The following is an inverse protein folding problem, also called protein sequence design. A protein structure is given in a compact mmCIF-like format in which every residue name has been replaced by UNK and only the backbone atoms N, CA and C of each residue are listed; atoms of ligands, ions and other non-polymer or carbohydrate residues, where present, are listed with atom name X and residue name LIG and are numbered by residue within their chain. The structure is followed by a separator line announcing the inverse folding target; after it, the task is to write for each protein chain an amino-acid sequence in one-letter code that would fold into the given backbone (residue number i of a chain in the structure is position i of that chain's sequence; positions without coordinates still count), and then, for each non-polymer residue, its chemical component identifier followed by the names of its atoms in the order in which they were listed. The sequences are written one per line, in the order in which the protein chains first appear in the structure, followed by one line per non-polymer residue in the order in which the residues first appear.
data_IF_518561581202
#
_entry.id   IF_518561581202
#
_cell.length_a   1.000
_cell.length_b   1.000
_cell.length_c   1.000
_cell.angle_alpha   90.00
_cell.angle_beta   90.00
_cell.angle_gamma   90.00
#
_symmetry.space_group_name_H-M   'P 1'
#
loop_
_entity.id
_entity.type
_entity.pdbx_description
1 polymer ?
#
# COMPACT_ATOMS: atom_id res chain seq x y z
N UNK A 1 5.51 -19.58 -9.67
CA UNK A 1 4.43 -19.02 -10.49
C UNK A 1 4.73 -17.87 -11.73
N UNK A 2 5.04 -16.50 -11.13
CA UNK A 2 5.14 -14.96 -12.05
C UNK A 2 5.82 -15.79 -12.94
N UNK A 3 7.23 -16.06 -13.00
CA UNK A 3 7.72 -16.44 -14.32
C UNK A 3 6.69 -17.05 -15.41
N UNK A 4 5.89 -18.31 -15.21
CA UNK A 4 4.91 -19.28 -15.71
C UNK A 4 3.87 -18.13 -16.59
N UNK A 5 3.10 -17.64 -15.76
CA UNK A 5 2.36 -16.27 -16.29
C UNK A 5 3.30 -14.87 -17.11
N UNK A 6 4.56 -14.75 -17.09
CA UNK A 6 5.15 -13.91 -17.48
C UNK A 6 5.55 -14.68 -19.24
N UNK A 7 6.09 -16.02 -18.89
CA UNK A 7 5.96 -16.63 -19.95
C UNK A 7 4.87 -16.89 -21.24
N UNK A 8 3.67 -16.86 -20.76
CA UNK A 8 2.27 -16.88 -21.58
C UNK A 8 1.81 -15.72 -21.95
N UNK A 9 2.27 -14.63 -21.29
CA UNK A 9 1.67 -12.78 -21.86
C UNK A 9 1.62 -12.86 -23.08
N UNK A 10 0.64 -12.24 -23.62
CA UNK A 10 0.77 -11.69 -24.85
C UNK A 10 2.30 -10.68 -25.31
N UNK A 11 2.97 -10.30 -26.01
CA UNK A 11 3.61 -9.56 -26.64
C UNK A 11 3.78 -8.21 -26.30
N UNK A 12 2.48 -7.78 -26.57
CA UNK A 12 1.54 -6.65 -26.14
C UNK A 12 1.42 -5.93 -25.33
N UNK A 13 1.43 -7.02 -23.99
CA UNK A 13 1.55 -6.27 -22.70
C UNK A 13 3.16 -5.88 -22.37
N UNK A 14 2.82 -4.58 -21.72
CA UNK A 14 3.96 -4.17 -21.43
C UNK A 14 3.60 -3.77 -19.79
N UNK A 15 5.46 -3.51 -19.39
CA UNK A 15 5.07 -2.84 -17.73
C UNK A 15 4.19 -1.40 -17.93
N UNK A 16 3.98 -0.89 -18.59
CA UNK A 16 2.98 0.90 -18.27
C UNK A 16 1.58 0.46 -17.98
N UNK A 17 1.42 -0.42 -18.79
CA UNK A 17 -0.18 -1.20 -19.45
C UNK A 17 -0.55 -2.11 -17.90
N UNK A 18 0.35 -2.69 -17.32
CA UNK A 18 -0.09 -3.37 -16.32
C UNK A 18 0.08 -2.54 -15.20
N UNK A 19 0.86 -1.87 -15.17
CA UNK A 19 0.79 -0.63 -13.92
C UNK A 19 -0.80 0.03 -14.01
N UNK A 20 -1.15 0.48 -15.58
CA UNK A 20 -2.15 0.99 -15.50
C UNK A 20 -3.72 0.22 -14.98
N UNK A 21 -2.90 -1.22 -14.89
CA UNK A 21 -4.23 -2.48 -14.91
C UNK A 21 -4.32 -2.15 -13.02
N UNK A 22 -3.13 -2.18 -12.61
CA UNK A 22 -3.02 -2.19 -11.12
C UNK A 22 -3.77 -0.68 -10.59
N UNK A 23 -3.69 0.09 -11.30
CA UNK A 23 -4.09 1.58 -10.97
C UNK A 23 -5.64 1.42 -11.06
N UNK A 24 -6.67 1.01 -11.98
CA UNK A 24 -7.41 0.90 -12.55
C UNK A 24 -7.93 -0.16 -11.36
N UNK A 25 -7.54 -1.70 -10.73
CA UNK A 25 -7.31 -2.21 -9.42
C UNK A 25 -7.97 -1.16 -8.40
N UNK A 26 -7.09 -0.30 -7.79
CA UNK A 26 -7.07 0.84 -6.66
C UNK A 26 -8.41 1.27 -7.04
N UNK A 27 -8.54 1.62 -7.93
CA UNK A 27 -9.81 2.46 -8.66
C UNK A 27 -11.20 1.63 -8.50
N UNK A 28 -10.84 0.45 -8.62
CA UNK A 28 -12.20 -0.61 -8.35
C UNK A 28 -12.00 -0.77 -6.52
N UNK A 29 -11.42 -0.61 -6.08
CA UNK A 29 -10.81 -0.53 -4.45
C UNK A 29 -11.60 0.22 -3.44
N UNK A 30 -11.06 1.56 -4.61
CA UNK A 30 -11.84 3.32 -3.37
C UNK A 30 -13.56 2.72 -4.07
N UNK A 31 -13.91 2.99 -5.12
CA UNK A 31 -15.36 2.65 -5.59
C UNK A 31 -16.17 1.65 -4.91
N UNK A 32 -15.85 0.21 -4.88
CA UNK A 32 -16.08 -0.87 -3.92
C UNK A 32 -16.24 -0.54 -2.48
N UNK A 33 -15.35 0.33 -1.48
CA UNK A 33 -15.49 0.79 -0.78
C UNK A 33 -16.64 1.55 -0.59
N UNK A 34 -16.59 3.18 -1.18
CA UNK A 34 -17.22 4.21 -1.52
C UNK A 34 -18.70 3.62 -1.86
N UNK A 35 -19.19 2.42 -2.58
CA UNK A 35 -20.61 2.22 -2.63
C UNK A 35 -20.81 1.19 -1.69
N UNK A 36 -20.06 0.69 -0.57
CA UNK A 36 -20.34 0.13 0.44
C UNK A 36 -21.49 0.83 1.47
N UNK A 37 -21.85 1.99 1.23
CA UNK A 37 -23.14 2.61 1.79
C UNK A 37 -24.08 2.37 1.39
N UNK A 38 -24.43 2.06 0.06
CA UNK A 38 -25.66 1.61 -0.41
C UNK A 38 -25.73 -0.39 -0.38
N UNK A 39 -25.05 -0.73 0.31
CA UNK A 39 -25.12 -2.40 0.86
C UNK A 39 -23.46 -2.94 1.02
N UNK A 40 -23.51 -4.12 1.81
CA UNK A 40 -22.23 -4.98 2.07
C UNK A 40 -21.72 -5.87 0.92
N UNK A 41 -22.39 -6.04 -0.42
CA UNK A 41 -22.09 -6.88 -1.47
C UNK A 41 -20.98 -6.00 -2.15
N UNK A 42 -20.93 -4.50 -2.28
CA UNK A 42 -20.34 -3.53 -3.08
C UNK A 42 -18.66 -4.07 -2.77
N UNK A 43 -18.61 -4.41 -1.57
CA UNK A 43 -17.25 -5.03 -1.14
C UNK A 43 -16.62 -6.24 -1.76
N UNK A 44 -17.38 -7.37 -2.09
CA UNK A 44 -16.86 -8.03 -3.53
C UNK A 44 -16.09 -7.50 -4.59
N UNK A 45 -16.69 -6.28 -5.36
CA UNK A 45 -15.66 -5.66 -5.83
C UNK A 45 -14.48 -4.99 -4.94
N UNK A 46 -14.30 -4.47 -3.53
CA UNK A 46 -12.85 -3.99 -3.12
C UNK A 46 -12.28 -5.53 -3.12
N UNK A 47 -12.77 -6.39 -3.27
CA UNK A 47 -11.74 -7.55 -2.91
C UNK A 47 -11.63 -7.66 -4.28
N UNK A 48 -12.39 -7.92 -5.17
CA UNK A 48 -11.51 -8.12 -6.84
C UNK A 48 -10.73 -6.91 -7.19
N UNK A 49 -10.98 -5.99 -6.60
CA UNK A 49 -10.11 -4.87 -6.70
C UNK A 49 -8.59 -5.08 -6.33
N UNK A 50 -8.41 -5.62 -5.07
CA UNK A 50 -7.11 -6.36 -4.80
C UNK A 50 -6.65 -7.08 -5.55
N UNK A 51 -7.45 -8.24 -6.22
CA UNK A 51 -6.84 -9.09 -6.94
C UNK A 51 -5.96 -8.40 -8.22
N UNK A 52 -6.90 -7.49 -9.05
CA UNK A 52 -6.69 -6.81 -9.89
C UNK A 52 -5.49 -6.12 -9.48
N UNK A 53 -5.40 -4.69 -8.86
CA UNK A 53 -4.62 -3.91 -8.01
C UNK A 53 -3.14 -4.62 -7.87
N UNK A 54 -3.20 -6.64 -7.22
CA UNK A 54 -1.77 -6.96 -7.03
C UNK A 54 -1.39 -7.80 -8.31
N UNK A 55 -2.41 -8.12 -9.44
CA UNK A 55 -2.12 -8.78 -10.51
C UNK A 55 -0.99 -7.62 -11.41
N UNK A 56 -1.53 -6.49 -11.54
CA UNK A 56 -0.72 -5.37 -12.34
C UNK A 56 0.54 -5.04 -10.91
N UNK A 57 0.53 -4.65 -10.06
CA UNK A 57 1.54 -4.40 -9.41
C UNK A 57 2.72 -5.66 -9.43
N UNK A 58 2.23 -6.67 -9.76
CA UNK A 58 3.08 -8.12 -8.85
C UNK A 58 3.83 -8.56 -10.18
N UNK A 59 3.40 -8.34 -11.51
CA UNK A 59 3.54 -8.32 -13.21
C UNK A 59 4.23 -7.47 -13.87
N UNK A 60 4.41 -6.09 -13.45
CA UNK A 60 5.14 -5.25 -14.07
C UNK A 60 6.41 -5.65 -14.19
N UNK A 61 7.07 -5.25 -12.83
CA UNK A 61 8.12 -5.79 -12.14
C UNK A 61 9.01 -6.74 -12.83
N UNK A 62 8.26 -7.98 -12.81
CA UNK A 62 8.43 -9.34 -13.19
C UNK A 62 8.34 -9.93 -14.65
N UNK A 63 7.49 -8.71 -15.68
CA UNK A 63 7.97 -8.67 -17.05
C UNK A 63 9.02 -7.96 -17.33
N UNK A 64 9.14 -7.47 -16.81
CA UNK A 64 10.36 -6.03 -17.27
C UNK A 64 11.94 -6.53 -17.09
N UNK A 65 11.66 -7.29 -16.17
CA UNK A 65 12.99 -8.77 -15.82
C UNK A 65 13.01 -9.58 -16.84
N UNK A 66 11.93 -9.94 -17.07
CA UNK A 66 11.29 -11.66 -17.86
C UNK A 66 12.06 -11.33 -19.36
N UNK A 67 11.55 -10.08 -19.55
CA UNK A 67 11.52 -9.63 -21.27
C UNK A 67 13.10 -8.48 -21.37
N UNK A 68 13.75 -8.42 -20.22
CA UNK A 68 15.16 -7.72 -19.90
C UNK A 68 14.87 -6.39 -20.47
N UNK A 69 14.12 -5.62 -20.35
CA UNK A 69 13.13 -4.14 -20.96
C UNK A 69 13.48 -2.90 -19.76
N UNK A 70 13.71 -3.25 -18.64
CA UNK A 70 13.83 -2.45 -17.42
C UNK A 70 14.31 -1.54 -17.79
N UNK A 71 13.56 -0.34 -17.04
CA UNK A 71 13.86 0.88 -16.99
C UNK A 71 14.47 1.06 -15.83
N UNK A 72 15.21 0.70 -14.89
CA UNK A 72 15.74 1.11 -13.55
C UNK A 72 15.39 2.67 -13.05
N UNK A 73 15.41 3.88 -13.70
CA UNK A 73 14.73 4.89 -13.32
C UNK A 73 13.12 5.45 -13.28
N UNK A 74 12.96 5.09 -14.78
CA UNK A 74 11.57 4.99 -15.00
C UNK A 74 10.16 4.36 -14.41
N UNK A 75 11.01 2.86 -14.51
CA UNK A 75 10.11 2.22 -13.78
C UNK A 75 10.10 2.20 -12.08
N UNK A 76 11.09 2.74 -11.75
CA UNK A 76 11.45 2.60 -10.16
C UNK A 76 10.16 3.99 -9.71
N UNK A 77 10.38 5.37 -10.49
CA UNK A 77 9.81 6.50 -10.16
C UNK A 77 8.10 6.42 -10.72
N UNK A 78 7.35 5.68 -11.82
CA UNK A 78 6.35 5.37 -11.70
C UNK A 78 5.57 4.50 -10.93
N UNK A 79 6.07 3.54 -10.62
CA UNK A 79 6.04 2.20 -9.54
C UNK A 79 5.89 3.26 -8.16
N UNK A 80 6.47 3.85 -7.93
CA UNK A 80 6.33 4.18 -6.23
C UNK A 80 5.60 5.48 -6.52
N UNK A 81 5.52 6.55 -7.64
CA UNK A 81 4.47 7.34 -7.76
C UNK A 81 3.01 6.60 -7.73
N UNK A 82 2.65 5.14 -8.40
CA UNK A 82 1.59 4.77 -8.45
C UNK A 82 1.66 4.17 -7.51
N UNK A 83 2.26 3.34 -6.30
CA UNK A 83 2.01 3.13 -5.24
C UNK A 83 1.32 4.12 -3.97
N UNK A 84 2.22 5.23 -4.00
CA UNK A 84 1.23 6.52 -3.50
C UNK A 84 -0.12 6.74 -3.36
N UNK A 85 -0.25 7.04 -4.99
CA UNK A 85 -1.70 6.77 -5.42
C UNK A 85 -2.69 5.97 -5.50
N UNK A 86 -2.09 4.82 -5.35
CA UNK A 86 -2.97 3.33 -4.93
C UNK A 86 -3.25 3.40 -3.51
N UNK A 87 -2.34 3.92 -2.27
CA UNK A 87 -2.66 3.63 -1.53
C UNK A 87 -3.29 4.84 -0.76
N UNK A 88 -3.39 6.15 -1.25
CA UNK A 88 -4.53 6.91 -1.01
C UNK A 88 -5.77 6.46 -1.61
N UNK A 89 -6.13 6.07 -2.90
CA UNK A 89 -7.40 5.66 -3.14
C UNK A 89 -8.03 4.53 -2.22
N UNK A 90 -7.63 3.29 -1.74
CA UNK A 90 -7.66 2.18 -0.73
C UNK A 90 -7.87 3.25 0.39
N UNK A 91 -7.52 3.59 0.92
CA UNK A 91 -7.44 4.16 2.46
C UNK A 91 -8.17 5.68 2.62
N UNK A 92 -8.60 6.45 1.33
CA UNK A 92 -9.61 7.07 1.13
C UNK A 92 -11.18 6.24 0.98
N UNK A 93 -10.92 4.78 0.07
CA UNK A 93 -11.98 4.43 0.05
C UNK A 93 -12.54 3.97 2.01
N UNK A 94 -12.01 2.95 1.95
CA UNK A 94 -11.87 3.25 3.62
C UNK A 94 -12.50 3.99 4.24
N UNK A 95 -11.77 5.09 4.15
CA UNK A 95 -12.71 6.24 5.15
C UNK A 95 -13.93 6.92 4.48
N UNK A 96 -14.43 6.37 3.48
CA UNK A 96 -15.63 6.93 2.83
C UNK A 96 -16.68 5.59 3.32
N UNK A 97 -15.92 4.51 4.00
CA UNK A 97 -17.15 3.87 3.92
C UNK A 97 -17.47 4.05 5.32
N UNK A 98 -18.81 2.61 5.53
CA UNK A 98 -19.23 3.07 7.03
C UNK A 98 -18.64 2.49 7.84
N UNK A 99 -17.48 1.97 7.73
CA UNK A 99 -17.23 1.28 8.57
C UNK A 99 -15.69 1.68 9.59
N UNK A 100 -15.43 2.79 8.88
CA UNK A 100 -13.95 3.22 9.42
C UNK A 100 -14.55 4.93 9.09
N UNK A 101 -13.74 5.80 10.01
CA UNK A 101 -14.24 7.20 10.43
C UNK A 101 -12.89 7.74 9.47
N UNK A 102 -13.06 8.83 8.30
CA UNK A 102 -12.26 9.17 7.43
C UNK A 102 -11.05 9.80 8.33
N UNK A 103 -11.31 10.38 9.92
CA UNK A 103 -10.04 11.14 10.29
C UNK A 103 -9.22 10.12 11.18
N UNK A 104 -9.82 8.88 11.05
CA UNK A 104 -8.14 7.53 11.22
C UNK A 104 -7.62 7.00 10.10
N UNK A 105 -8.86 7.08 9.19
CA UNK A 105 -8.21 6.89 7.87
C UNK A 105 -7.07 7.76 6.85
N UNK A 106 -7.64 8.55 7.60
CA UNK A 106 -6.45 10.26 7.14
C UNK A 106 -5.10 9.58 8.25
N UNK A 107 -5.44 9.52 9.81
CA UNK A 107 -3.83 9.20 10.58
C UNK A 107 -3.14 8.24 9.34
N UNK A 108 -3.85 6.63 9.12
CA UNK A 108 -3.01 6.04 8.65
C UNK A 108 -2.48 6.14 7.18
N UNK A 109 -3.02 6.98 6.50
CA UNK A 109 -2.65 7.38 5.05
C UNK A 109 -1.12 8.50 5.19
N UNK A 110 -1.55 9.31 6.23
CA UNK A 110 -0.34 10.23 6.60
C UNK A 110 0.92 9.44 7.14
N UNK A 111 1.24 8.37 8.08
CA UNK A 111 1.50 7.37 8.89
C UNK A 111 2.01 6.59 7.11
N UNK A 112 1.64 6.12 6.75
CA UNK A 112 2.28 5.51 5.44
C UNK A 112 2.94 6.24 4.80
N UNK A 113 2.46 7.77 4.08
CA UNK A 113 3.10 8.35 3.08
C UNK A 113 4.19 9.08 3.92
N UNK A 114 4.28 9.30 5.17
CA UNK A 114 5.41 9.33 5.70
C UNK A 114 6.59 8.52 5.82
N UNK A 115 6.53 7.60 6.40
CA UNK A 115 7.38 6.44 6.59
C UNK A 115 8.29 6.06 4.65
N UNK A 116 7.03 6.07 3.61
CA UNK A 116 7.69 5.90 2.23
C UNK A 116 8.33 7.41 1.99
N UNK A 117 7.94 8.64 2.52
CA UNK A 117 9.15 9.44 2.52
C UNK A 117 10.50 9.26 3.03
N UNK A 118 10.48 8.54 4.09
CA UNK A 118 11.55 7.98 4.74
C UNK A 118 12.26 7.31 4.05
N UNK A 119 11.68 5.91 3.18
CA UNK A 119 12.48 4.75 2.66
C UNK A 119 12.84 5.44 1.39
N UNK A 120 12.30 6.69 0.74
CA UNK A 120 12.88 7.33 -0.53
C UNK A 120 14.10 8.27 -0.47
N UNK A 121 13.97 9.30 1.30
CA UNK A 121 15.09 9.70 1.47
C UNK A 121 16.32 8.59 1.80
N UNK A 122 16.04 7.69 2.37
CA UNK A 122 17.16 6.77 3.09
C UNK A 122 17.57 6.29 1.64
N UNK A 123 16.85 5.87 0.97
CA UNK A 123 17.43 5.24 -0.54
C UNK A 123 18.52 6.06 -0.96
N UNK A 124 18.19 7.47 -1.15
CA UNK A 124 19.03 8.66 -1.71
C UNK A 124 19.91 9.16 -0.96
N UNK A 125 20.28 8.56 0.06
CA UNK A 125 21.36 9.35 1.22
C UNK A 125 21.95 8.55 1.73
N UNK A 126 21.89 7.02 1.76
CA UNK A 126 22.28 6.00 2.20
C UNK A 126 23.01 4.43 0.94
N UNK A 127 22.60 5.10 -0.16
CA UNK A 127 22.65 3.97 -1.12
C UNK A 127 22.52 2.90 -0.59
N UNK A 128 21.72 2.47 0.70
CA UNK A 128 21.16 1.27 0.93
C UNK A 128 19.82 0.98 0.93
N UNK A 129 19.04 0.52 0.06
CA UNK A 129 17.63 0.27 0.24
C UNK A 129 17.73 -0.91 1.43
N UNK A 130 17.28 -0.39 2.49
CA UNK A 130 17.14 -1.24 4.18
C UNK A 130 15.44 -1.08 3.53
N UNK A 131 14.53 -2.30 3.01
CA UNK A 131 13.50 -2.13 2.45
C UNK A 131 13.18 -3.64 3.75
N UNK A 132 13.89 -3.85 4.55
CA UNK A 132 13.37 -4.78 5.83
C UNK A 132 13.23 -4.70 7.10
N UNK A 133 11.88 -3.62 7.62
CA UNK A 133 12.13 -3.44 9.39
C UNK A 133 10.75 -3.77 9.25
N UNK A 134 10.10 -3.85 9.26
CA UNK A 134 8.98 -4.84 9.40
C UNK A 134 8.88 -6.30 8.47
N UNK A 135 8.89 -7.10 8.86
CA UNK A 135 9.11 -8.61 8.23
C UNK A 135 7.47 -8.79 7.31
N UNK A 136 6.50 -7.90 7.32
CA UNK A 136 5.10 -8.38 6.13
C UNK A 136 5.82 -7.49 5.00
N UNK A 137 6.17 -8.36 3.71
CA UNK A 137 6.19 -8.25 2.48
C UNK A 137 5.00 -7.26 2.13
N UNK A 138 4.93 -6.98 1.05
CA UNK A 138 3.93 -6.18 0.25
C UNK A 138 2.60 -7.48 0.14
N UNK A 139 3.01 -8.39 -0.12
CA UNK A 139 1.33 -9.42 -0.16
C UNK A 139 1.04 -9.93 1.02
N UNK A 140 1.80 -9.83 2.44
CA UNK A 140 0.89 -9.74 3.52
C UNK A 140 0.06 -9.07 3.99
N UNK A 141 0.84 -7.59 3.42
CA UNK A 141 -0.33 -6.42 3.89
C UNK A 141 -1.58 -6.27 2.99
N UNK A 142 -1.72 -6.99 1.90
CA UNK A 142 -2.61 -7.28 1.11
C UNK A 142 -3.60 -7.87 1.42
N UNK A 143 -3.08 -9.43 2.16
CA UNK A 143 -4.41 -10.51 2.72
C UNK A 143 -4.35 -10.08 3.43
N UNK A 144 -3.85 -8.82 4.47
CA UNK A 144 -3.94 -8.26 5.50
C UNK A 144 -5.36 -8.01 5.21
N UNK A 145 -5.33 -6.56 4.31
CA UNK A 145 -6.18 -6.21 3.97
C UNK A 145 -7.44 -6.55 3.06
N UNK A 146 -7.32 -7.27 2.28
CA UNK A 146 -8.66 -8.38 1.84
C UNK A 146 -9.37 -8.98 3.59
N UNK A 147 -8.40 -9.72 4.00
CA UNK A 147 -8.94 -10.50 5.23
C UNK A 147 -10.12 -9.25 5.72
N UNK A 148 -9.66 -8.20 6.07
CA UNK A 148 -10.33 -6.71 6.56
C UNK A 148 -11.49 -6.19 6.21
N UNK A 149 -11.39 -6.36 5.06
CA UNK A 149 -12.89 -6.53 3.84
C UNK A 149 -13.51 -7.57 4.44
N UNK A 150 -13.09 -8.81 4.13
CA UNK A 150 -14.34 -9.42 4.51
C UNK A 150 -14.87 -9.58 5.42
N UNK A 151 -14.03 -9.33 6.72
CA UNK A 151 -14.36 -9.25 8.00
C UNK A 151 -15.39 -8.37 8.33
N UNK A 152 -15.31 -6.65 7.63
CA UNK A 152 -16.28 -6.12 7.49
C UNK A 152 -17.63 -6.37 6.62
N UNK A 153 -17.98 -7.02 5.89
CA UNK A 153 -18.63 -7.80 5.15
C UNK A 153 -19.22 -8.32 6.19
N UNK A 154 -18.90 -9.73 6.95
CA UNK A 154 -19.09 -10.57 7.83
C UNK A 154 -19.94 -9.79 9.05
N UNK A 155 -19.03 -9.04 9.64
CA UNK A 155 -19.35 -8.75 10.93
C UNK A 155 -20.38 -7.38 10.83
N UNK A 156 -20.26 -6.52 9.79
CA UNK A 156 -21.33 -5.30 9.36
C UNK A 156 -20.51 -4.03 10.21
N UNK A 157 -21.26 -2.81 10.13
CA UNK A 157 -20.58 -1.47 10.63
C UNK A 157 -21.59 -1.77 11.93
N UNK A 158 -21.87 -2.56 12.84
CA UNK A 158 -22.46 -2.70 14.15
C UNK A 158 -21.40 -1.85 15.25
N UNK A 159 -22.20 -1.10 16.47
CA UNK A 159 -21.06 -0.48 17.05
C UNK A 159 -19.94 -1.34 18.05
N UNK A 160 -19.19 -1.27 18.33
CA UNK A 160 -18.08 -2.53 18.89
C UNK A 160 -18.14 -2.17 20.17
N UNK A 161 -17.20 -2.80 20.72
CA UNK A 161 -17.56 -3.24 22.14
C UNK A 161 -17.16 -1.92 23.03
N UNK A 162 -16.59 -0.61 22.21
CA UNK A 162 -16.43 0.38 23.01
C UNK A 162 -17.51 1.94 21.91
N UNK A 163 -18.34 1.34 22.01
CA UNK A 163 -19.46 2.52 21.46
C UNK A 163 -19.31 3.15 20.11
N UNK A 164 -19.39 4.56 20.04
CA UNK A 164 -19.10 4.90 18.49
C UNK A 164 -18.18 4.65 17.80
N UNK A 165 -16.91 3.83 18.35
CA UNK A 165 -15.57 3.60 17.44
C UNK A 165 -15.68 1.95 17.25
N UNK A 166 -15.33 1.58 16.10
CA UNK A 166 -15.72 0.29 15.52
C UNK A 166 -14.72 -0.13 16.17
N UNK A 167 -14.41 -1.76 15.76
CA UNK A 167 -13.17 -2.64 15.86
C UNK A 167 -12.33 -2.55 14.89
N UNK A 168 -12.36 -1.91 13.89
CA UNK A 168 -11.74 -1.82 12.61
C UNK A 168 -11.41 0.18 12.76
N UNK A 169 -11.90 0.87 13.45
CA UNK A 169 -11.55 1.70 13.65
C UNK A 169 -9.70 1.82 14.52
N UNK A 170 -10.07 0.76 15.90
CA UNK A 170 -9.39 0.75 16.67
C UNK A 170 -8.09 0.15 15.68
N UNK A 171 -8.22 -0.48 15.07
CA UNK A 171 -7.42 -1.63 14.07
C UNK A 171 -6.61 -0.35 13.47
N UNK A 172 -7.10 0.20 12.44
CA UNK A 172 -6.58 1.08 11.24
C UNK A 172 -5.90 2.43 11.96
N UNK A 173 -6.34 2.73 12.81
CA UNK A 173 -6.45 3.87 14.08
C UNK A 173 -4.22 3.44 14.45
N UNK A 174 -4.16 2.25 14.99
CA UNK A 174 -3.05 1.60 16.13
C UNK A 174 -2.64 1.33 14.92
N UNK A 175 -2.52 0.76 13.67
CA UNK A 175 -1.46 0.80 12.32
C UNK A 175 -1.12 1.86 11.69
N UNK A 176 -1.87 2.91 11.62
CA UNK A 176 -1.30 4.21 11.41
C UNK A 176 -0.55 4.82 12.16
N UNK A 177 -1.15 5.08 13.73
CA UNK A 177 0.18 5.58 14.83
C UNK A 177 1.34 4.01 14.73
N UNK A 178 1.37 3.41 14.69
CA UNK A 178 2.67 2.57 14.58
C UNK A 178 3.68 3.09 13.62
N UNK A 179 2.74 3.33 12.43
CA UNK A 179 3.75 4.12 10.82
C UNK A 179 4.47 4.90 11.35
N UNK A 180 3.38 6.04 12.09
CA UNK A 180 3.89 6.91 12.15
C UNK A 180 5.05 7.49 13.48
N UNK A 181 4.99 6.85 14.30
CA UNK A 181 6.42 6.35 15.74
C UNK A 181 7.25 5.56 14.62
N UNK A 182 7.53 4.79 13.87
CA UNK A 182 8.27 4.00 13.12
C UNK A 182 9.06 4.82 12.07
N UNK A 183 8.30 5.90 11.45
CA UNK A 183 8.72 7.20 10.83
C UNK A 183 9.72 8.02 11.89
N UNK A 184 8.85 8.60 12.85
CA UNK A 184 10.15 9.66 13.84
C UNK A 184 11.12 8.57 14.48
N UNK A 185 11.17 7.13 15.04
CA UNK A 185 12.09 6.71 15.50
C UNK A 185 13.31 6.45 14.53
N UNK A 186 12.97 6.08 13.12
CA UNK A 186 13.87 5.74 12.01
C UNK A 186 14.65 7.22 11.26
N UNK A 187 13.90 8.03 11.38
CA UNK A 187 14.14 9.56 10.80
C UNK A 187 15.30 9.92 12.31
N UNK A 188 15.26 9.94 13.79
CA UNK A 188 16.04 10.14 14.64
C UNK A 188 17.30 9.03 14.85
N UNK A 189 17.17 7.88 13.99
CA UNK A 189 18.42 7.07 14.28
C UNK A 189 18.97 7.40 12.77
N UNK A 190 18.14 7.24 11.77
CA UNK A 190 18.91 7.70 10.66
C UNK A 190 19.52 8.97 10.75
N UNK A 191 19.04 9.98 11.06
CA UNK A 191 19.54 11.45 11.53
C UNK A 191 21.05 11.25 12.70
N UNK A 192 20.51 11.03 13.75
CA UNK A 192 21.76 10.26 14.55
C UNK A 192 22.86 9.84 13.88
N UNK A 193 23.00 8.45 12.92
CA UNK A 193 23.74 7.34 12.44
C UNK A 193 24.67 8.88 11.24
N UNK A 194 23.97 9.60 10.64
CA UNK A 194 24.33 10.93 9.64
C UNK A 194 25.55 11.59 10.41
N UNK A 195 24.93 12.06 11.24
CA UNK A 195 25.73 12.90 12.10
C UNK A 195 26.89 13.12 12.71
N UNK A 196 26.73 11.43 12.92
CA UNK A 196 27.87 10.64 13.65
C UNK A 196 29.42 10.05 12.97
N UNK A 197 28.63 10.09 11.61
CA UNK A 197 29.76 9.75 10.18
C UNK A 197 30.62 10.62 9.88
N UNK A 198 29.89 12.09 9.51
CA UNK A 198 30.09 13.29 9.15
C UNK A 198 31.03 13.89 10.11
N UNK A 199 30.86 13.66 11.66
CA UNK A 199 31.57 13.87 12.47
C UNK A 199 33.32 12.92 13.34
N UNK A 200 32.96 11.97 11.83
CA UNK A 200 34.05 10.79 12.33
C UNK A 200 35.20 10.73 10.98
N UNK A 201 34.71 11.65 10.12
CA UNK A 201 35.20 11.64 8.90
C UNK A 201 34.89 12.77 8.05
N UNK A 202 34.82 13.79 7.63
CA UNK A 202 35.17 14.22 6.69
C UNK A 202 35.81 15.84 7.69
#
# INVERSE_FOLDING_TARGET
MLNWLCARMPRWVTPDLLTAVGMAGAFMIFLGYAASNFGSSWLLLAIAGYVVQWFGDSMDGSIARFRRIERPSYGYFIDHSCDGLATLLILMGIGFSPFVTMDIAMVALAGYLLLSIHAYLSARVLGEFKLSYLAAGPTELRLMLIALTAAMMALGNGPGLFGRISGFDIFVGSAGTILILLFVIQTLSTGRRLARAERRGE
#
